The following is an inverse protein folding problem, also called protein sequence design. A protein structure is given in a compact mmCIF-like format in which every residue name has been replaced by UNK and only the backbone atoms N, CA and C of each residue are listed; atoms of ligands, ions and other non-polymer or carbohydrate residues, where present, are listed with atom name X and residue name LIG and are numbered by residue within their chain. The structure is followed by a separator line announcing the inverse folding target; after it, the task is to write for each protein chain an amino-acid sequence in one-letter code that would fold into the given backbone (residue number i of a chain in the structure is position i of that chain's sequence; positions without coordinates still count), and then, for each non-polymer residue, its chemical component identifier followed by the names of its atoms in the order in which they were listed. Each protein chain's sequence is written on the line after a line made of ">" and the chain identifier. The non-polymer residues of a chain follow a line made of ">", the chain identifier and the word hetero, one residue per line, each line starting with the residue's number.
data_IF_817449563035
#
_entry.id   IF_817449563035
#
_cell.length_a   1.000
_cell.length_b   1.000
_cell.length_c   1.000
_cell.angle_alpha   90.00
_cell.angle_beta   90.00
_cell.angle_gamma   90.00
#
_symmetry.space_group_name_H-M   'P 1'
#
loop_
_entity.id
_entity.type
_entity.pdbx_description
1 polymer ?
#
# COMPACT_ATOMS: atom_id res chain seq x y z
N UNK A 1 -33.23 -32.45 -13.95
CA UNK A 1 -33.44 -32.70 -12.90
C UNK A 1 -32.79 -31.60 -11.87
N UNK A 2 -33.47 -30.80 -10.98
CA UNK A 2 -33.41 -29.97 -10.05
C UNK A 2 -33.03 -30.93 -9.07
N UNK A 3 -31.79 -31.13 -8.58
CA UNK A 3 -31.28 -30.91 -7.40
C UNK A 3 -31.55 -30.04 -6.77
N UNK A 4 -32.26 -30.85 -5.20
CA UNK A 4 -32.88 -29.36 -4.20
C UNK A 4 -31.22 -28.91 -3.85
N UNK A 5 -30.82 -27.70 -4.30
CA UNK A 5 -29.81 -27.19 -3.20
C UNK A 5 -29.97 -27.03 -1.82
N UNK A 6 -31.09 -27.14 -1.06
CA UNK A 6 -31.16 -26.60 -0.11
C UNK A 6 -31.28 -28.00 0.95
N UNK A 7 -30.60 -28.90 0.38
CA UNK A 7 -30.27 -30.19 2.00
C UNK A 7 -28.80 -30.05 1.47
N UNK A 8 -28.21 -29.74 0.96
CA UNK A 8 -26.23 -29.61 1.26
C UNK A 8 -26.22 -28.37 2.23
N UNK A 9 -26.76 -27.56 2.16
CA UNK A 9 -26.23 -26.31 3.04
C UNK A 9 -26.62 -26.57 5.03
N UNK A 10 -27.25 -27.60 5.01
CA UNK A 10 -27.49 -28.39 6.58
C UNK A 10 -26.81 -28.23 6.73
N UNK A 11 -26.58 -30.15 5.75
CA UNK A 11 -25.51 -30.83 6.08
C UNK A 11 -23.54 -29.94 6.70
N UNK A 12 -23.60 -29.58 5.88
CA UNK A 12 -22.18 -28.48 6.06
C UNK A 12 -22.45 -27.57 7.34
N UNK A 13 -23.42 -26.93 7.51
CA UNK A 13 -23.77 -26.17 9.00
C UNK A 13 -23.83 -27.39 10.41
N UNK A 14 -23.95 -28.56 9.84
CA UNK A 14 -24.02 -29.76 11.05
C UNK A 14 -22.74 -29.52 10.87
N UNK A 15 -21.77 -29.70 10.38
CA UNK A 15 -20.60 -30.65 10.30
C UNK A 15 -19.44 -29.39 11.14
N UNK A 16 -20.12 -28.62 11.09
CA UNK A 16 -19.42 -27.26 11.11
C UNK A 16 -19.86 -26.73 12.72
N UNK A 17 -21.18 -27.22 13.48
CA UNK A 17 -21.17 -27.40 14.89
C UNK A 17 -20.93 -28.64 15.42
N UNK A 18 -20.77 -29.64 14.89
CA UNK A 18 -20.15 -31.19 15.48
C UNK A 18 -18.55 -30.48 15.93
N UNK A 19 -18.03 -29.80 14.64
CA UNK A 19 -16.78 -29.94 14.75
C UNK A 19 -16.31 -29.08 16.12
N UNK A 20 -17.60 -27.99 16.31
CA UNK A 20 -17.22 -27.00 17.48
C UNK A 20 -17.35 -27.89 19.40
N UNK A 21 -17.61 -29.07 18.81
CA UNK A 21 -17.75 -29.94 20.68
C UNK A 21 -16.80 -30.71 20.94
N UNK A 22 -15.94 -31.17 20.25
CA UNK A 22 -14.82 -32.43 20.67
C UNK A 22 -13.16 -32.22 20.69
N UNK A 23 -13.36 -30.84 21.32
CA UNK A 23 -11.94 -30.23 21.16
C UNK A 23 -11.24 -30.02 22.34
N UNK A 24 -10.62 -31.01 23.03
CA UNK A 24 -9.93 -30.87 24.87
C UNK A 24 -8.38 -31.02 24.77
N UNK A 25 -7.61 -31.16 23.86
CA UNK A 25 -5.82 -31.19 23.79
C UNK A 25 -5.29 -30.20 22.54
N UNK A 26 -4.81 -29.10 22.91
CA UNK A 26 -3.93 -27.92 22.53
C UNK A 26 -3.35 -28.24 21.44
N UNK A 27 -2.44 -29.37 20.89
CA UNK A 27 -1.76 -30.42 19.50
C UNK A 27 -2.84 -30.44 18.95
N UNK A 28 -3.77 -30.85 19.39
CA UNK A 28 -5.42 -31.57 18.49
C UNK A 28 -5.67 -30.27 17.57
N UNK A 29 -5.95 -29.14 18.09
CA UNK A 29 -6.19 -28.30 17.36
C UNK A 29 -5.42 -27.55 16.35
N UNK A 30 -4.19 -27.74 16.16
CA UNK A 30 -3.63 -27.19 15.49
C UNK A 30 -3.76 -28.36 14.32
N UNK A 31 -3.42 -29.71 14.45
CA UNK A 31 -3.91 -30.23 13.27
C UNK A 31 -5.38 -30.90 12.58
N UNK A 32 -6.59 -30.01 13.47
CA UNK A 32 -7.89 -30.06 12.99
C UNK A 32 -7.84 -28.72 12.05
N UNK A 33 -7.10 -27.51 12.40
CA UNK A 33 -7.25 -26.51 11.73
C UNK A 33 -6.68 -26.82 10.29
N UNK A 34 -5.39 -27.59 10.28
CA UNK A 34 -4.60 -28.00 8.79
C UNK A 34 -5.55 -29.10 7.74
N UNK A 35 -5.78 -29.86 8.51
CA UNK A 35 -7.15 -30.84 8.40
C UNK A 35 -8.07 -30.14 7.32
N UNK A 36 -9.12 -29.30 8.22
CA UNK A 36 -9.91 -28.65 7.71
C UNK A 36 -9.81 -27.73 6.56
N UNK A 37 -8.60 -27.11 6.85
CA UNK A 37 -8.11 -26.42 5.28
C UNK A 37 -7.89 -27.46 3.88
N UNK A 38 -7.32 -28.44 4.20
CA UNK A 38 -6.59 -29.50 3.07
C UNK A 38 -7.99 -30.04 2.58
N UNK A 39 -8.89 -30.46 3.40
CA UNK A 39 -9.97 -30.79 2.90
C UNK A 39 -11.42 -29.97 2.57
N UNK A 40 -10.88 -28.69 2.77
CA UNK A 40 -11.59 -27.88 2.63
C UNK A 40 -12.46 -27.64 1.33
N UNK A 41 -14.31 -28.13 1.26
CA UNK A 41 -14.75 -28.44 0.14
C UNK A 41 -14.76 -27.60 -1.38
N UNK A 42 -14.02 -28.19 -2.26
CA UNK A 42 -14.00 -27.27 -3.29
C UNK A 42 -15.03 -26.79 -4.00
N UNK A 43 -16.62 -27.01 -3.95
CA UNK A 43 -17.20 -26.66 -4.08
C UNK A 43 -17.86 -25.69 -3.30
N UNK A 44 -17.79 -25.49 -2.07
CA UNK A 44 -17.90 -24.06 -1.81
C UNK A 44 -16.28 -23.25 -2.00
N UNK A 45 -15.93 -23.53 -2.17
CA UNK A 45 -14.55 -22.46 -2.83
C UNK A 45 -14.93 -21.99 -4.12
N UNK A 46 -15.41 -22.75 -4.89
CA UNK A 46 -15.53 -22.53 -6.09
C UNK A 46 -17.16 -21.53 -5.73
N UNK A 47 -18.25 -21.35 -5.01
CA UNK A 47 -19.29 -20.88 -4.97
C UNK A 47 -18.61 -19.74 -4.39
N UNK A 48 -17.82 -19.20 -3.11
CA UNK A 48 -17.18 -18.28 -2.87
C UNK A 48 -16.78 -17.19 -3.97
N UNK A 49 -15.73 -17.76 -5.24
CA UNK A 49 -15.35 -16.99 -5.59
C UNK A 49 -16.54 -16.59 -6.88
N UNK A 50 -17.30 -17.25 -7.25
CA UNK A 50 -18.61 -17.20 -8.00
C UNK A 50 -19.59 -15.89 -7.06
N UNK A 51 -19.38 -16.03 -6.18
CA UNK A 51 -20.31 -14.77 -5.42
C UNK A 51 -18.99 -13.74 -5.43
N UNK A 52 -18.42 -13.84 -5.72
CA UNK A 52 -17.36 -12.61 -5.42
C UNK A 52 -17.43 -12.15 -6.89
N UNK A 53 -17.09 -12.39 -8.09
CA UNK A 53 -16.95 -12.39 -9.11
C UNK A 53 -18.16 -11.30 -9.69
N UNK A 54 -19.26 -12.46 -9.86
CA UNK A 54 -20.58 -11.66 -10.39
C UNK A 54 -20.68 -10.72 -9.58
N UNK A 55 -20.52 -9.76 -8.64
CA UNK A 55 -20.82 -8.39 -8.07
C UNK A 55 -22.58 -7.77 -8.33
N UNK A 56 -22.95 -9.19 -8.31
CA UNK A 56 -24.90 -8.92 -8.44
C UNK A 56 -25.26 -8.91 -7.23
N UNK A 57 -26.53 -7.69 -6.97
CA UNK A 57 -26.99 -7.16 -5.56
C UNK A 57 -28.16 -8.91 -5.57
N UNK A 58 -27.59 -9.48 -5.82
CA UNK A 58 -28.85 -11.01 -5.98
C UNK A 58 -29.15 -11.25 -4.15
N UNK A 59 -29.89 -11.15 -3.65
CA UNK A 59 -30.52 -10.98 -2.68
C UNK A 59 -30.13 -12.01 -1.70
N UNK A 60 -29.85 -13.87 -3.02
CA UNK A 60 -30.21 -14.62 -2.27
C UNK A 60 -28.53 -15.35 -1.81
N UNK A 61 -27.86 -14.30 -1.79
CA UNK A 61 -26.26 -14.51 -0.81
C UNK A 61 -25.74 -14.42 0.44
N UNK A 62 -26.84 -13.63 1.29
CA UNK A 62 -26.18 -13.02 2.03
C UNK A 62 -26.14 -14.55 3.09
N UNK A 63 -26.62 -15.71 2.89
CA UNK A 63 -25.96 -17.28 4.11
C UNK A 63 -24.78 -17.26 3.82
N UNK A 64 -24.39 -17.18 2.25
CA UNK A 64 -23.23 -17.52 1.92
C UNK A 64 -22.18 -16.41 1.95
N UNK A 65 -21.99 -15.33 1.64
CA UNK A 65 -21.42 -14.10 2.78
C UNK A 65 -21.01 -14.77 4.29
N UNK A 66 -22.44 -14.66 4.87
CA UNK A 66 -22.20 -15.18 6.43
C UNK A 66 -21.00 -16.13 6.76
N UNK A 67 -21.21 -17.23 5.75
CA UNK A 67 -20.22 -18.30 5.58
C UNK A 67 -19.32 -18.21 5.52
N UNK A 68 -18.59 -17.15 4.67
CA UNK A 68 -17.17 -16.59 3.83
C UNK A 68 -16.58 -16.18 5.35
N UNK A 69 -17.19 -15.20 6.14
CA UNK A 69 -16.70 -14.79 7.02
C UNK A 69 -16.27 -15.74 8.39
N UNK A 70 -17.33 -16.72 8.66
CA UNK A 70 -17.38 -17.55 9.28
C UNK A 70 -16.28 -18.02 9.24
N UNK A 71 -16.22 -18.56 8.51
CA UNK A 71 -14.91 -19.39 7.70
C UNK A 71 -13.22 -18.67 7.84
N UNK A 72 -13.55 -17.67 7.38
CA UNK A 72 -12.48 -16.81 7.78
C UNK A 72 -11.88 -16.71 9.05
N UNK A 73 -13.07 -15.81 9.97
CA UNK A 73 -13.19 -16.17 11.06
C UNK A 73 -12.41 -17.54 12.15
N UNK A 74 -13.11 -18.56 11.55
CA UNK A 74 -12.32 -19.51 12.26
C UNK A 74 -11.24 -20.64 11.62
N UNK A 75 -10.58 -20.20 10.68
CA UNK A 75 -9.02 -20.34 9.92
C UNK A 75 -8.41 -19.48 10.93
N UNK A 76 -8.69 -18.48 10.73
CA UNK A 76 -7.57 -17.19 11.72
C UNK A 76 -7.39 -17.16 13.36
N UNK A 77 -8.35 -18.02 13.47
CA UNK A 77 -8.33 -17.30 15.14
C UNK A 77 -7.52 -18.01 16.39
N UNK A 78 -6.69 -19.06 15.58
CA UNK A 78 -5.73 -19.29 16.21
C UNK A 78 -4.23 -18.81 15.49
N UNK A 79 -3.57 -18.05 16.66
CA UNK A 79 -1.89 -17.18 15.91
C UNK A 79 -0.65 -18.21 15.92
N UNK A 80 -1.11 -19.69 16.24
CA UNK A 80 -0.11 -20.44 16.59
C UNK A 80 -0.36 -21.54 15.22
N UNK A 81 0.02 -21.72 14.43
CA UNK A 81 0.18 -22.70 13.14
C UNK A 81 1.04 -22.37 12.07
N UNK A 82 1.54 -23.87 11.29
CA UNK A 82 1.62 -23.86 9.87
C UNK A 82 0.78 -23.41 8.91
N UNK A 83 -0.30 -22.56 9.59
CA UNK A 83 -1.43 -22.29 8.30
C UNK A 83 -1.12 -21.57 7.44
N UNK A 84 -0.21 -20.80 7.58
CA UNK A 84 0.23 -19.86 6.43
C UNK A 84 0.98 -20.67 5.69
N UNK A 85 1.30 -21.53 5.69
CA UNK A 85 2.26 -22.20 4.54
C UNK A 85 1.49 -22.70 3.64
N UNK A 86 -0.12 -23.13 4.05
CA UNK A 86 -0.95 -23.46 2.86
C UNK A 86 -1.34 -22.62 2.04
N UNK A 87 -1.38 -23.01 1.26
CA UNK A 87 -1.84 -22.22 -0.20
C UNK A 87 -3.46 -21.90 -0.12
N UNK A 88 -4.34 -22.74 0.24
CA UNK A 88 -5.77 -22.23 0.40
C UNK A 88 -5.70 -21.14 1.55
N UNK A 89 -5.03 -21.21 2.64
CA UNK A 89 -4.95 -19.34 3.06
C UNK A 89 -5.15 -18.45 2.73
N UNK A 90 -3.75 -18.21 1.71
CA UNK A 90 -3.91 -17.02 1.16
C UNK A 90 -5.12 -16.98 -0.37
N UNK A 91 -5.97 -18.28 -0.68
CA UNK A 91 -7.03 -17.91 -1.38
C UNK A 91 -8.56 -17.56 -0.16
N UNK A 92 -7.83 -17.54 0.98
CA UNK A 92 -9.18 -17.31 1.80
C UNK A 92 -9.17 -15.71 2.29
N UNK A 93 -7.77 -15.07 2.01
CA UNK A 93 -7.63 -14.18 2.05
C UNK A 93 -8.09 -13.06 1.35
N UNK A 94 -7.85 -13.56 0.04
CA UNK A 94 -8.15 -12.77 -1.28
C UNK A 94 -9.59 -13.28 -1.52
N UNK A 95 -10.41 -14.14 -1.22
CA UNK A 95 -11.83 -13.72 -0.62
C UNK A 95 -12.42 -12.73 -0.35
N UNK A 96 -11.33 -12.68 1.08
CA UNK A 96 -12.08 -11.77 2.28
C UNK A 96 -12.01 -10.29 1.48
N UNK A 97 -10.57 -9.97 1.03
CA UNK A 97 -10.07 -8.68 0.44
C UNK A 97 -11.05 -8.24 -0.86
N UNK A 98 -11.85 -9.65 -1.40
CA UNK A 98 -12.43 -9.04 -2.24
C UNK A 98 -13.92 -8.98 -2.09
N UNK A 99 -13.95 -9.77 -1.23
CA UNK A 99 -15.30 -9.27 -0.84
C UNK A 99 -16.23 -7.84 0.09
N UNK A 100 -14.67 -7.77 0.84
CA UNK A 100 -15.36 -6.20 1.43
C UNK A 100 -15.14 -5.13 0.50
N UNK A 101 -14.65 -5.06 -0.47
CA UNK A 101 -14.34 -4.11 -1.24
C UNK A 101 -16.00 -4.15 -2.05
N UNK A 102 -17.19 -4.95 -2.03
CA UNK A 102 -18.50 -4.86 -2.84
C UNK A 102 -18.95 -3.95 -1.34
N UNK A 103 -19.92 -3.07 -2.33
CA UNK A 103 -20.03 -1.76 -1.70
C UNK A 103 -21.78 -2.09 -0.61
N UNK A 104 -21.80 -3.37 -0.83
CA UNK A 104 -23.50 -3.76 -0.23
C UNK A 104 -23.14 -4.12 1.40
N UNK A 105 -23.57 -3.23 2.25
CA UNK A 105 -23.39 -3.15 3.68
C UNK A 105 -23.78 -4.29 4.24
N UNK A 106 -22.96 -5.01 5.29
CA UNK A 106 -23.85 -6.21 6.09
C UNK A 106 -23.66 -5.85 6.96
N UNK A 107 -25.05 -6.20 8.14
CA UNK A 107 -24.81 -6.40 9.56
C UNK A 107 -24.23 -8.14 10.06
N UNK A 108 -22.80 -7.78 10.34
CA UNK A 108 -22.64 -9.34 10.74
C UNK A 108 -22.62 -8.92 12.86
N UNK A 109 -22.91 -9.89 13.55
CA UNK A 109 -23.00 -9.55 14.42
C UNK A 109 -21.45 -10.11 15.16
N UNK A 110 -20.85 -11.09 14.57
CA UNK A 110 -19.37 -11.55 15.04
C UNK A 110 -18.28 -10.44 14.49
N UNK A 111 -18.52 -8.89 14.25
CA UNK A 111 -17.46 -8.31 13.66
C UNK A 111 -16.16 -8.03 14.74
N UNK A 112 -16.19 -8.20 16.02
CA UNK A 112 -15.32 -8.60 16.74
C UNK A 112 -14.30 -9.60 16.40
N UNK A 113 -14.61 -10.96 16.63
CA UNK A 113 -14.24 -12.11 16.53
C UNK A 113 -13.64 -11.69 15.26
N UNK A 114 -14.17 -11.45 13.99
CA UNK A 114 -13.45 -11.30 12.68
C UNK A 114 -12.47 -10.49 12.84
N UNK A 115 -12.35 -9.20 13.55
CA UNK A 115 -11.11 -8.30 13.94
C UNK A 115 -9.76 -9.25 14.49
N UNK A 116 -10.22 -9.65 15.61
CA UNK A 116 -9.74 -10.63 16.32
C UNK A 116 -9.20 -11.61 15.61
N UNK A 117 -9.81 -12.10 14.52
CA UNK A 117 -8.99 -13.31 13.10
C UNK A 117 -8.18 -12.21 11.85
N UNK A 118 -8.49 -11.35 11.96
CA UNK A 118 -8.01 -10.58 11.11
C UNK A 118 -6.30 -10.02 11.60
N UNK A 119 -6.34 -9.97 13.28
CA UNK A 119 -5.01 -9.18 13.80
C UNK A 119 -4.10 -10.44 13.60
N UNK A 120 -4.64 -11.75 13.90
CA UNK A 120 -4.04 -13.16 13.53
C UNK A 120 -3.59 -13.33 12.30
N UNK A 121 -4.09 -12.90 11.14
CA UNK A 121 -4.07 -12.29 9.97
C UNK A 121 -2.49 -12.12 9.52
N UNK A 122 -2.97 -10.92 9.67
CA UNK A 122 -1.92 -9.78 9.54
C UNK A 122 -0.98 -10.43 10.10
N UNK A 123 -0.81 -11.03 11.03
CA UNK A 123 0.81 -11.68 11.82
C UNK A 123 1.53 -12.11 10.43
N UNK A 124 1.14 -12.83 9.65
CA UNK A 124 1.67 -13.28 9.02
C UNK A 124 1.92 -11.88 8.30
N UNK A 125 3.47 -11.74 7.40
CA UNK A 125 3.59 -10.76 6.94
C UNK A 125 3.29 -10.15 5.53
N UNK A 126 3.35 -11.76 4.62
CA UNK A 126 2.85 -11.64 3.04
C UNK A 126 1.22 -11.12 3.13
N UNK A 127 0.49 -11.57 4.20
CA UNK A 127 -1.30 -11.50 4.33
C UNK A 127 -1.04 -9.48 4.86
N UNK A 128 -0.51 -9.39 5.44
CA UNK A 128 -0.34 -8.06 5.94
C UNK A 128 0.30 -6.86 4.68
N UNK A 129 0.78 -7.65 3.56
CA UNK A 129 1.18 -6.71 2.16
C UNK A 129 -0.09 -6.73 1.83
N UNK A 130 -0.99 -7.59 1.91
CA UNK A 130 -2.04 -7.60 0.82
C UNK A 130 -3.53 -6.91 1.09
N UNK A 131 -3.13 -6.83 2.50
CA UNK A 131 -4.15 -5.61 3.13
C UNK A 131 -3.76 -4.11 3.12
N UNK A 132 -2.62 -3.84 2.59
CA UNK A 132 -2.42 -2.70 2.59
C UNK A 132 -2.41 -2.46 0.79
N UNK A 133 -2.09 -3.37 0.14
CA UNK A 133 -2.20 -3.11 -0.67
C UNK A 133 -3.73 -3.18 -1.51
N UNK A 134 -4.30 -3.92 -0.72
CA UNK A 134 -5.98 -3.44 -1.61
C UNK A 134 -6.81 -2.57 -0.60
N UNK A 135 -6.28 -1.99 0.44
CA UNK A 135 -6.86 -1.32 1.14
C UNK A 135 -7.84 -1.42 2.12
N UNK A 136 -7.43 -2.95 2.62
CA UNK A 136 -8.32 -3.91 3.37
C UNK A 136 -9.03 -3.42 4.66
N UNK A 137 -8.38 -1.95 5.28
CA UNK A 137 -8.81 -1.12 6.62
C UNK A 137 -9.74 -0.58 6.14
N UNK A 138 -9.93 0.59 4.99
CA UNK A 138 -11.26 1.33 4.41
C UNK A 138 -12.26 1.03 4.04
N UNK A 139 -12.00 -0.49 3.08
CA UNK A 139 -12.83 -1.04 2.70
C UNK A 139 -13.92 -1.98 3.54
N UNK A 140 -13.08 -2.47 5.08
CA UNK A 140 -13.67 -2.89 5.93
C UNK A 140 -14.54 -2.06 7.19
N UNK A 141 -14.10 -0.67 7.24
CA UNK A 141 -14.49 0.48 7.83
C UNK A 141 -15.77 0.50 7.13
N UNK A 142 -15.83 0.79 5.54
CA UNK A 142 -16.83 1.24 4.60
C UNK A 142 -18.06 0.01 5.04
N UNK A 143 -17.65 -0.80 5.03
CA UNK A 143 -18.39 -2.26 5.15
C UNK A 143 -19.19 -2.90 5.79
N UNK A 144 -18.75 -3.24 6.55
CA UNK A 144 -19.12 -3.19 8.41
C UNK A 144 -19.75 -2.22 9.17
N UNK A 145 -19.42 -0.64 8.88
CA UNK A 145 -19.55 0.05 9.55
C UNK A 145 -18.98 -0.38 11.28
N UNK A 146 -19.10 0.98 12.24
CA UNK A 146 -18.32 0.75 13.27
C UNK A 146 -19.56 1.60 14.27
N UNK A 147 -20.49 0.45 14.81
CA UNK A 147 -21.62 0.89 15.58
C UNK A 147 -21.55 0.92 17.01
N UNK A 148 -20.23 0.42 17.71
CA UNK A 148 -20.11 0.30 18.95
C UNK A 148 -18.66 0.95 19.43
N UNK A 149 -18.52 1.26 20.15
CA UNK A 149 -17.05 2.42 20.90
C UNK A 149 -16.26 1.18 21.03
N UNK A 150 -16.16 -0.39 21.36
CA UNK A 150 -15.72 -1.35 21.57
C UNK A 150 -15.01 -1.99 20.16
N UNK A 151 -16.03 -2.13 19.30
CA UNK A 151 -15.64 -2.33 17.90
C UNK A 151 -15.18 -1.26 16.96
N UNK A 152 -15.36 0.17 17.54
CA UNK A 152 -14.31 0.98 16.79
C UNK A 152 -12.73 0.70 17.68
N UNK A 153 -12.57 0.81 18.67
CA UNK A 153 -11.04 0.41 19.77
C UNK A 153 -10.13 -0.59 19.16
N UNK A 154 -11.20 -2.11 18.73
CA UNK A 154 -10.50 -2.97 18.14
C UNK A 154 -10.23 -2.34 16.71
N UNK A 155 -11.14 -2.22 15.90
CA UNK A 155 -10.38 -1.72 14.64
C UNK A 155 -9.49 -0.62 14.48
N UNK A 156 -9.72 0.25 15.54
CA UNK A 156 -8.36 0.80 15.26
C UNK A 156 -7.10 0.38 15.84
N UNK A 157 -7.09 -0.68 16.74
CA UNK A 157 -5.78 -1.49 17.23
C UNK A 157 -5.56 -2.40 15.72
N UNK A 158 -6.78 -2.61 15.20
CA UNK A 158 -6.23 -3.76 13.50
C UNK A 158 -5.37 -2.71 12.66
N UNK A 159 -6.22 -1.40 12.27
CA UNK A 159 -5.49 -0.51 11.31
C UNK A 159 -4.06 -0.33 11.79
N UNK A 160 -3.48 -0.28 13.07
CA UNK A 160 -2.14 0.05 13.35
C UNK A 160 -1.84 -1.11 13.12
N UNK A 161 -1.92 -2.07 13.72
CA UNK A 161 -1.24 -3.46 13.11
C UNK A 161 -0.68 -3.82 11.76
N UNK A 162 -1.67 -3.66 11.22
CA UNK A 162 -2.12 -3.76 9.61
C UNK A 162 -0.89 -2.31 9.31
N UNK A 163 -0.49 -1.59 9.62
CA UNK A 163 0.12 -0.19 9.47
C UNK A 163 1.46 -0.25 10.09
N UNK A 164 1.66 -1.20 11.08
CA UNK A 164 3.02 -1.82 11.99
C UNK A 164 3.91 -2.87 11.44
N UNK A 165 4.39 -2.22 10.11
CA UNK A 165 5.78 -2.66 9.21
C UNK A 165 7.20 -2.28 9.51
N UNK A 166 7.64 -3.65 9.45
CA UNK A 166 9.21 -3.25 9.34
C UNK A 166 9.58 -2.42 8.16
N UNK A 167 10.35 -1.36 8.31
CA UNK A 167 10.22 -0.60 6.72
C UNK A 167 11.15 -1.61 5.74
N UNK A 168 11.65 -2.47 5.50
CA UNK A 168 12.35 -3.29 4.60
C UNK A 168 11.22 -4.08 3.88
N UNK A 169 10.12 -4.70 4.85
CA UNK A 169 8.44 -4.84 3.85
C UNK A 169 7.79 -3.96 3.72
N UNK A 170 7.75 -3.11 3.75
CA UNK A 170 7.05 -1.58 3.27
C UNK A 170 7.62 -1.47 1.76
N UNK A 171 8.91 -1.34 1.84
CA UNK A 171 9.42 -0.86 0.65
C UNK A 171 9.21 -1.76 -0.34
N UNK A 172 8.49 -2.99 -0.23
CA UNK A 172 8.15 -3.75 -1.42
C UNK A 172 6.94 -4.03 -2.07
N UNK A 173 6.20 -2.87 -1.17
CA UNK A 173 4.40 -2.53 -1.41
C UNK A 173 4.49 -1.88 -2.68
N UNK A 174 3.60 -2.44 -3.16
CA UNK A 174 3.21 -2.04 -4.74
C UNK A 174 2.48 -0.16 -4.82
N UNK A 175 3.53 0.69 -5.19
CA UNK A 175 3.09 2.08 -5.33
C UNK A 175 2.33 2.43 -6.50
N UNK A 176 1.85 1.98 -6.99
CA UNK A 176 0.76 2.38 -8.13
C UNK A 176 -1.01 1.68 -7.05
N UNK A 177 -0.44 0.77 -6.51
CA UNK A 177 -1.67 0.39 -5.63
C UNK A 177 -2.23 1.17 -4.25
N UNK A 178 -0.97 1.88 -4.06
CA UNK A 178 -1.03 2.95 -2.81
C UNK A 178 -1.83 3.95 -2.97
N UNK A 179 -1.25 4.53 -4.14
CA UNK A 179 -1.52 5.92 -4.69
C UNK A 179 -3.12 5.43 -4.94
N UNK A 180 -3.32 4.05 -5.66
CA UNK A 180 -5.10 3.94 -5.83
C UNK A 180 -5.86 3.85 -4.61
N UNK A 181 -5.32 3.30 -3.79
CA UNK A 181 -5.98 3.84 -2.11
C UNK A 181 -5.84 5.14 -1.44
N UNK A 182 -4.95 5.76 -1.96
CA UNK A 182 -5.20 7.59 -1.45
C UNK A 182 -6.20 7.48 -2.11
N UNK A 183 -6.14 7.46 -3.22
CA UNK A 183 -7.54 8.51 -4.88
C UNK A 183 -8.65 7.97 -4.02
N UNK A 184 -9.04 6.44 -3.44
CA UNK A 184 -10.08 6.36 -3.34
C UNK A 184 -10.82 6.89 -2.30
N UNK A 185 -9.81 6.48 -0.78
CA UNK A 185 -9.80 7.74 0.34
C UNK A 185 -10.50 8.78 0.11
N UNK A 186 -9.48 9.33 -0.60
CA UNK A 186 -9.89 11.35 -0.84
C UNK A 186 -11.21 11.12 -1.67
N UNK A 187 -11.46 10.79 -2.55
CA UNK A 187 -12.72 10.88 -3.35
C UNK A 187 -13.54 10.61 -2.31
N UNK A 188 -13.80 9.46 -1.46
CA UNK A 188 -14.99 9.12 -0.46
C UNK A 188 -15.16 9.91 0.45
N UNK A 189 -14.03 10.99 0.94
CA UNK A 189 -13.88 12.04 1.72
C UNK A 189 -14.62 13.21 1.07
N UNK A 190 -13.96 13.61 0.17
CA UNK A 190 -14.68 14.77 -0.97
C UNK A 190 -16.30 14.63 -0.86
N UNK A 191 -16.53 13.26 -0.97
CA UNK A 191 -18.34 13.19 -1.00
C UNK A 191 -18.81 13.37 0.52
N UNK A 192 -18.28 12.08 1.03
CA UNK A 192 -18.91 11.93 2.80
C UNK A 192 -18.88 12.94 3.89
N UNK A 193 -17.68 13.72 3.01
CA UNK A 193 -16.74 14.59 4.42
C UNK A 193 -16.68 14.24 5.96
N UNK A 194 -16.60 12.73 6.12
CA UNK A 194 -16.11 11.72 6.98
C UNK A 194 -14.92 11.89 7.67
N UNK A 195 -15.10 12.53 9.16
CA UNK A 195 -13.19 12.16 9.51
C UNK A 195 -12.80 11.31 9.37
N UNK A 196 -13.39 10.32 9.73
CA UNK A 196 -12.69 8.76 9.68
C UNK A 196 -11.98 8.61 8.91
N UNK A 197 -12.21 9.15 7.44
CA UNK A 197 -11.42 9.17 6.36
C UNK A 197 -9.94 9.72 6.48
N UNK A 198 -10.37 11.11 7.17
CA UNK A 198 -9.16 11.75 7.38
C UNK A 198 -7.73 10.77 8.13
N UNK A 199 -8.49 10.00 9.41
CA UNK A 199 -7.40 9.19 9.85
C UNK A 199 -7.32 8.21 9.27
N UNK A 200 -8.32 7.61 8.50
CA UNK A 200 -7.19 6.52 7.22
C UNK A 200 -6.51 6.87 6.33
N UNK A 201 -6.45 8.31 5.63
CA UNK A 201 -5.84 8.98 4.76
C UNK A 201 -4.49 8.95 5.29
N UNK A 202 -4.33 9.46 7.06
CA UNK A 202 -3.38 9.42 7.69
C UNK A 202 -2.68 8.03 7.54
N UNK A 203 -2.97 7.02 8.15
CA UNK A 203 -2.43 5.65 8.65
C UNK A 203 -1.64 5.44 6.59
N UNK A 204 -2.41 5.62 5.82
CA UNK A 204 -2.50 5.27 4.40
C UNK A 204 -1.49 5.80 4.02
N UNK A 205 -1.24 7.44 4.68
CA UNK A 205 -0.28 8.31 3.88
C UNK A 205 1.15 8.27 4.24
N UNK A 206 1.15 7.68 5.91
CA UNK A 206 2.63 7.55 6.57
C UNK A 206 2.72 6.26 5.77
N UNK A 207 2.27 5.26 5.53
CA UNK A 207 2.77 4.41 4.54
C UNK A 207 3.68 4.67 3.10
N UNK A 208 2.78 5.73 2.29
CA UNK A 208 2.89 5.95 1.24
C UNK A 208 4.30 6.46 1.51
N UNK A 209 4.58 7.67 2.41
CA UNK A 209 4.98 8.18 2.91
C UNK A 209 6.67 7.70 3.29
N UNK A 210 6.70 6.02 3.87
CA UNK A 210 7.97 5.47 4.90
C UNK A 210 8.20 4.19 3.20
N UNK A 211 7.13 4.20 2.06
CA UNK A 211 7.26 3.60 0.82
C UNK A 211 8.07 4.22 0.24
N UNK A 212 8.13 5.60 -0.12
CA UNK A 212 8.60 6.71 -0.27
C UNK A 212 9.57 7.43 0.72
N UNK A 213 10.59 6.49 1.24
CA UNK A 213 11.58 6.71 2.27
C UNK A 213 13.21 5.51 1.79
N UNK A 214 12.43 4.18 0.59
CA UNK A 214 13.75 3.73 0.71
C UNK A 214 14.25 3.20 -0.74
N UNK A 215 13.72 3.98 -1.45
CA UNK A 215 14.72 4.10 -3.30
C UNK A 215 15.89 5.22 -3.08
N UNK A 216 15.27 6.29 -2.27
CA UNK A 216 16.34 7.63 -2.18
C UNK A 216 17.65 6.98 -2.06
N UNK A 217 18.46 5.98 -1.57
CA UNK A 217 19.67 5.77 -1.46
C UNK A 217 20.54 5.88 -3.09
N UNK A 218 19.43 6.36 -4.17
CA UNK A 218 19.54 6.45 -5.31
C UNK A 218 19.62 7.65 -5.71
N UNK A 219 18.52 8.13 -5.38
CA UNK A 219 18.62 9.58 -5.71
C UNK A 219 19.09 10.63 -5.16
N UNK A 220 19.60 10.62 -3.74
CA UNK A 220 20.36 11.45 -3.07
C UNK A 220 21.62 11.76 -3.50
N UNK A 221 22.14 11.10 -4.47
CA UNK A 221 23.59 11.11 -4.93
C UNK A 221 23.27 12.28 -6.30
N UNK A 222 22.12 12.35 -7.34
CA UNK A 222 21.75 13.14 -8.22
C UNK A 222 21.41 14.02 -7.39
N UNK A 223 20.79 14.43 -6.76
CA UNK A 223 19.90 15.44 -6.25
C UNK A 223 21.08 16.58 -5.73
N UNK A 224 22.29 15.87 -5.02
CA UNK A 224 23.87 16.48 -4.52
C UNK A 224 23.86 17.22 -5.89
N UNK A 225 24.65 16.19 -7.01
CA UNK A 225 24.86 16.91 -8.20
C UNK A 225 24.57 18.00 -8.92
N UNK A 226 23.09 17.91 -9.11
CA UNK A 226 22.50 18.99 -9.47
C UNK A 226 22.22 20.14 -8.58
N UNK A 227 22.14 20.26 -7.59
CA UNK A 227 22.41 21.24 -6.38
C UNK A 227 23.88 22.33 -6.34
N UNK A 228 25.09 21.26 -6.64
CA UNK A 228 25.98 21.94 -6.67
C UNK A 228 26.69 22.30 -8.13
N UNK A 229 25.97 22.12 -9.04
CA UNK A 229 25.91 22.52 -10.70
C UNK A 229 25.35 24.04 -10.54
N UNK A 230 23.89 23.99 -9.61
CA UNK A 230 23.26 25.10 -9.18
C UNK A 230 24.27 26.55 -8.94
N UNK A 231 24.94 25.58 -7.75
CA UNK A 231 25.41 26.43 -6.89
C UNK A 231 26.26 26.96 -7.53
N UNK A 232 27.29 26.23 -8.42
CA UNK A 232 28.57 26.95 -9.10
C UNK A 232 28.12 27.92 -10.31
N UNK A 233 26.71 27.62 -10.80
CA UNK A 233 26.59 28.60 -11.97
C UNK A 233 25.88 30.38 -11.26
N UNK A 234 25.31 29.69 -10.14
CA UNK A 234 24.94 31.25 -9.11
C UNK A 234 25.83 31.79 -8.87
N UNK A 235 26.98 30.94 -8.61
CA UNK A 235 28.36 31.73 -8.21
C UNK A 235 28.81 32.46 -9.36
N UNK A 236 29.00 31.96 -10.37
CA UNK A 236 29.68 32.40 -11.90
C UNK A 236 28.75 33.40 -12.51
N UNK A 237 27.00 33.18 -12.37
CA UNK A 237 26.54 34.14 -12.64
C UNK A 237 26.77 35.37 -11.37
N UNK A 238 27.13 35.61 -10.89
CA UNK A 238 27.25 36.38 -9.57
C UNK A 238 28.38 37.49 -10.03
N UNK A 239 29.65 36.89 -10.45
CA UNK A 239 30.96 37.36 -10.44
C UNK A 239 30.87 37.64 -11.87
N UNK A 240 30.02 37.51 -12.65
CA UNK A 240 30.22 37.76 -14.72
C UNK A 240 29.11 37.73 -15.26
N UNK A 241 28.44 38.56 -15.83
CA UNK A 241 26.79 38.16 -17.10
C UNK A 241 26.73 37.41 -17.96
N UNK A 242 28.12 36.21 -17.75
CA UNK A 242 27.78 35.15 -19.10
C UNK A 242 28.85 34.00 -18.29
N UNK A 243 27.78 32.69 -18.69
CA UNK A 243 28.45 31.61 -18.40
C UNK A 243 29.80 31.23 -19.50
N UNK A 244 31.25 30.75 -19.36
CA UNK A 244 31.90 30.57 -20.10
C UNK A 244 31.86 29.05 -20.59
N UNK A 245 31.48 29.25 -21.89
CA UNK A 245 31.34 27.75 -22.83
C UNK A 245 31.80 26.95 -22.28
N UNK A 246 33.13 26.67 -21.87
CA UNK A 246 33.78 25.64 -21.33
C UNK A 246 33.33 25.02 -20.23
N UNK A 247 33.12 26.10 -19.24
CA UNK A 247 32.31 25.69 -17.91
C UNK A 247 30.67 25.08 -17.83
N UNK A 248 29.98 25.81 -18.82
CA UNK A 248 28.70 25.55 -19.83
C UNK A 248 28.75 24.04 -20.29
N UNK A 249 29.72 23.80 -21.05
CA UNK A 249 29.65 22.36 -21.76
C UNK A 249 30.25 21.39 -20.54
N UNK A 250 30.98 21.75 -19.60
CA UNK A 250 31.73 20.74 -18.59
C UNK A 250 30.15 20.17 -17.87
N UNK A 251 29.28 21.43 -17.49
CA UNK A 251 28.32 21.28 -16.62
C UNK A 251 26.97 20.11 -17.34
N UNK A 252 26.29 20.58 -18.59
CA UNK A 252 25.99 19.77 -19.04
C UNK A 252 26.63 18.22 -19.46
N UNK A 253 27.84 18.17 -19.75
CA UNK A 253 29.10 16.54 -19.90
C UNK A 253 27.74 16.11 -18.26
N UNK A 254 28.37 17.26 -17.08
CA UNK A 254 27.91 16.29 -15.92
C UNK A 254 26.44 15.90 -15.61
N UNK A 255 25.41 16.44 -16.52
CA UNK A 255 23.92 16.43 -16.57
C UNK A 255 23.84 14.71 -17.50
N UNK A 256 24.11 15.20 -18.15
CA UNK A 256 24.12 14.11 -19.71
C UNK A 256 24.57 12.46 -19.43
N UNK A 257 26.10 12.39 -18.52
CA UNK A 257 26.62 11.18 -18.11
C UNK A 257 25.67 10.14 -17.21
N UNK A 258 24.92 11.27 -16.09
CA UNK A 258 23.83 10.50 -15.31
C UNK A 258 22.71 10.46 -16.38
N UNK A 259 22.03 11.04 -16.87
CA UNK A 259 21.13 10.84 -17.71
C UNK A 259 21.25 9.87 -18.51
N UNK A 260 22.54 9.24 -18.93
CA UNK A 260 22.50 7.84 -20.38
C UNK A 260 22.41 6.62 -19.33
N UNK A 261 23.06 6.71 -17.49
CA UNK A 261 22.33 5.59 -17.02
C UNK A 261 20.88 4.70 -16.44
N UNK A 262 20.69 6.12 -17.10
CA UNK A 262 19.09 6.10 -16.29
C UNK A 262 17.88 5.04 -17.79
N UNK A 263 18.77 4.24 -18.02
CA UNK A 263 18.12 2.90 -18.68
C UNK A 263 17.74 3.61 -20.07
N UNK A 264 18.05 2.98 -21.59
CA UNK A 264 17.39 2.70 -22.70
C UNK A 264 16.64 1.34 -21.93
N UNK A 265 15.78 1.83 -21.69
CA UNK A 265 14.52 0.40 -22.02
C UNK A 265 14.50 0.01 -23.41
N UNK A 266 14.95 -1.47 -23.42
CA UNK A 266 15.17 -1.94 -24.66
C UNK A 266 13.60 -2.05 -25.16
N UNK A 267 13.87 -1.45 -26.13
CA UNK A 267 12.13 -1.35 -27.18
C UNK A 267 11.77 -2.79 -27.35
N UNK A 268 11.46 -3.50 -27.06
CA UNK A 268 10.59 -4.62 -26.23
C UNK A 268 10.52 -5.39 -28.33
N UNK A 269 11.43 -5.88 -28.95
CA UNK A 269 10.99 -6.63 -29.88
C UNK A 269 11.13 -8.09 -29.21
N UNK A 270 9.82 -8.28 -29.48
CA UNK A 270 9.23 -9.76 -29.37
C UNK A 270 10.14 -11.16 -28.87
N UNK A 271 10.53 -10.62 -27.44
CA UNK A 271 10.94 -11.97 -27.07
C UNK A 271 10.24 -12.65 -25.97
N UNK A 272 9.08 -13.67 -26.42
CA UNK A 272 8.48 -14.48 -25.53
C UNK A 272 9.64 -15.09 -24.61
N UNK A 273 9.14 -15.08 -23.51
CA UNK A 273 9.38 -16.46 -22.22
C UNK A 273 10.72 -15.87 -21.54
N UNK A 274 10.72 -15.90 -20.33
CA UNK A 274 11.08 -16.01 -19.12
C UNK A 274 11.21 -15.35 -17.77
N UNK A 275 10.40 -15.50 -17.09
CA UNK A 275 9.98 -15.24 -16.15
C UNK A 275 11.35 -15.12 -14.67
N UNK A 276 11.40 -13.89 -14.74
CA UNK A 276 12.22 -14.02 -13.70
C UNK A 276 11.57 -12.54 -12.14
N UNK A 277 11.79 -12.41 -11.06
CA UNK A 277 11.20 -11.95 -10.65
C UNK A 277 12.37 -10.45 -9.87
N UNK A 278 11.79 -9.55 -10.25
CA UNK A 278 13.01 -8.29 -9.80
C UNK A 278 11.80 -7.43 -8.99
N UNK A 279 12.87 -7.18 -7.61
CA UNK A 279 12.46 -6.45 -6.73
C UNK A 279 12.66 -4.74 -7.12
N UNK A 280 11.74 -3.84 -6.83
CA UNK A 280 11.83 -2.45 -6.90
C UNK A 280 12.15 -1.86 -6.13
N UNK A 281 13.04 -1.88 -5.12
CA UNK A 281 13.08 -1.19 -3.59
C UNK A 281 12.58 0.58 -3.32
N UNK A 282 11.66 1.02 -3.73
CA UNK A 282 11.27 2.51 -4.03
C UNK A 282 10.65 3.96 -2.69
N UNK A 283 11.53 4.00 -1.75
CA UNK A 283 11.33 5.45 -1.78
C UNK A 283 12.26 6.45 -1.23
N UNK A 284 12.03 8.07 -1.25
CA UNK A 284 12.48 9.28 -1.00
C UNK A 284 11.73 9.83 0.07
N UNK A 285 12.32 9.94 1.45
CA UNK A 285 12.20 10.26 2.27
C UNK A 285 11.53 12.15 2.82
N UNK A 286 10.16 12.20 2.48
CA UNK A 286 9.46 13.07 2.72
C UNK A 286 9.98 14.30 3.48
N UNK A 287 11.08 14.29 4.18
CA UNK A 287 12.43 15.22 4.60
C UNK A 287 13.02 15.48 4.13
N UNK A 288 13.48 14.27 3.15
CA UNK A 288 14.90 14.55 2.07
C UNK A 288 13.72 15.60 1.13
N UNK A 289 13.07 15.14 0.32
CA UNK A 289 12.02 15.67 -0.40
C UNK A 289 11.70 17.49 -0.15
N UNK A 290 11.12 17.57 1.27
CA UNK A 290 11.05 19.13 1.55
C UNK A 290 12.58 19.51 1.83
N UNK A 291 13.43 18.83 2.32
CA UNK A 291 15.02 19.76 1.86
C UNK A 291 15.16 19.74 0.57
N UNK A 292 15.16 18.51 -0.33
CA UNK A 292 15.54 19.16 -1.73
C UNK A 292 14.34 19.69 -1.90
N UNK A 293 12.66 20.31 -2.30
CA UNK A 293 12.25 21.20 -2.95
C UNK A 293 12.87 22.36 -1.80
N UNK A 294 13.20 22.81 -0.78
CA UNK A 294 13.10 23.88 -0.08
C UNK A 294 14.65 24.23 -0.55
N UNK A 295 15.59 23.38 -0.79
CA UNK A 295 17.14 23.93 -1.50
C UNK A 295 16.44 24.53 -2.59
N UNK A 296 16.25 23.83 -3.34
CA UNK A 296 15.79 24.24 -4.92
C UNK A 296 15.13 25.50 -5.12
N UNK A 297 14.23 25.78 -4.09
CA UNK A 297 13.25 26.66 -4.04
C UNK A 297 14.38 28.43 -3.54
N UNK A 298 15.03 27.56 -2.80
CA UNK A 298 16.19 29.13 -2.12
C UNK A 298 17.07 29.29 -3.20
N UNK A 299 17.75 27.82 -4.21
CA UNK A 299 18.38 28.55 -5.04
C UNK A 299 17.79 29.07 -6.57
N UNK A 300 16.62 28.86 -6.71
CA UNK A 300 16.26 29.53 -8.05
C UNK A 300 15.61 31.33 -7.21
N UNK A 301 14.97 31.30 -6.04
CA UNK A 301 14.68 32.99 -5.63
C UNK A 301 16.12 33.77 -5.65
N UNK A 302 17.82 32.89 -5.34
CA UNK A 302 18.76 33.76 -5.88
C UNK A 302 19.25 33.77 -7.17
N UNK A 303 18.64 33.31 -7.84
CA UNK A 303 18.53 32.97 -9.37
C UNK A 303 17.76 34.22 -9.52
N UNK A 304 16.94 34.51 -9.30
CA UNK A 304 15.94 35.25 -9.61
C UNK A 304 16.17 36.72 -9.45
N UNK A 305 16.91 37.01 -8.03
CA UNK A 305 17.34 38.13 -7.88
C UNK A 305 18.42 38.81 -7.92
N UNK A 306 19.24 37.70 -8.51
CA UNK A 306 20.76 37.93 -9.45
C UNK A 306 20.05 38.61 -10.95
N UNK A 307 19.65 37.50 -11.39
CA UNK A 307 18.45 38.12 -12.91
C UNK A 307 18.09 39.88 -12.42
N UNK A 308 17.25 39.83 -11.86
CA UNK A 308 16.96 41.12 -11.87
C UNK A 308 17.50 42.10 -11.33
N UNK A 309 18.93 42.04 -10.64
CA UNK A 309 19.68 43.14 -10.10
C UNK A 309 20.83 43.19 -11.64
N UNK A 310 20.59 42.21 -12.07
CA UNK A 310 22.09 42.73 -13.46
C UNK A 310 21.16 42.68 -14.63
N UNK A 311 19.95 42.41 -14.96
CA UNK A 311 19.15 42.55 -16.45
C UNK A 311 18.17 43.68 -16.33
N UNK A 312 17.27 43.27 -15.39
CA UNK A 312 15.78 43.95 -15.21
C UNK A 312 16.40 45.76 -14.96
N UNK A 313 17.00 45.81 -13.44
CA UNK A 313 17.70 46.97 -12.71
C UNK A 313 19.21 47.22 -13.62
N UNK A 314 19.75 46.78 -14.57
CA UNK A 314 20.89 47.17 -15.30
C UNK A 314 21.91 46.88 -14.90
N UNK A 315 21.83 47.13 -13.15
CA UNK A 315 23.52 46.90 -12.73
C UNK A 315 23.92 45.77 -13.00
N UNK A 316 24.82 45.69 -13.98
CA UNK A 316 25.51 44.39 -14.48
C UNK A 316 26.98 44.61 -13.70
N UNK A 317 26.99 45.27 -13.36
CA UNK A 317 28.21 45.05 -12.59
C UNK A 317 27.87 44.99 -10.57
N UNK A 318 27.01 44.59 -10.17
CA UNK A 318 26.57 44.38 -9.09
C UNK A 318 26.94 42.67 -9.07
N UNK A 319 27.19 42.90 -7.41
CA UNK A 319 27.88 41.12 -6.80
C UNK A 319 26.87 41.30 -5.45
N UNK A 320 26.05 39.88 -5.46
CA UNK A 320 26.36 39.59 -3.76
C UNK A 320 27.33 39.47 -3.04
N UNK A 321 27.63 39.89 -1.87
CA UNK A 321 28.93 39.85 -1.17
C UNK A 321 28.61 38.94 -0.26
N UNK A 322 27.48 38.06 -0.27
CA UNK A 322 27.25 36.56 1.10
C UNK A 322 26.58 36.05 0.07
N UNK A 323 27.06 35.29 -1.34
CA UNK A 323 26.39 34.07 -1.78
C UNK A 323 26.79 32.66 -0.77
N UNK A 324 26.76 32.68 0.80
CA UNK A 324 26.65 31.01 1.42
C UNK A 324 25.78 30.45 1.41
N UNK A 325 25.33 29.33 1.02
CA UNK A 325 24.63 28.38 1.06
C UNK A 325 24.68 27.07 1.76
N UNK A 326 25.19 27.83 3.05
CA UNK A 326 25.16 26.99 4.50
C UNK A 326 23.45 26.65 4.93
#
# INVERSE_FOLDING_TARGET
>A
MNLDSNDNGRANEQALQNYHQDTQSYDSFIQFDLIFLKDFPIFLSEEFERIITINSPVENHQDMKFLLLEVFTFIFRNPWGNIFKEKKSETFVIFLLKFIQTYDRLKFDMVNDLIDSINVCISHEPYRMMFIEENATFHFYYYFGLESKTTEEKFWDMCENVYHGNEDTLSQLNVLKLNKSINDIMTKFAETKNDDCVKLYFMTHIINDIQYKCHESNLFSEFNLYKDIMEQTLIQFNESNYLEKYKADYYMSLCQDYSMDLSVVPSDRDQSGIIGDSKSVTGISTETNLYIKNTLIELLKRFTLLYEMKYIFGDTNSSMRNLNFQ
#
